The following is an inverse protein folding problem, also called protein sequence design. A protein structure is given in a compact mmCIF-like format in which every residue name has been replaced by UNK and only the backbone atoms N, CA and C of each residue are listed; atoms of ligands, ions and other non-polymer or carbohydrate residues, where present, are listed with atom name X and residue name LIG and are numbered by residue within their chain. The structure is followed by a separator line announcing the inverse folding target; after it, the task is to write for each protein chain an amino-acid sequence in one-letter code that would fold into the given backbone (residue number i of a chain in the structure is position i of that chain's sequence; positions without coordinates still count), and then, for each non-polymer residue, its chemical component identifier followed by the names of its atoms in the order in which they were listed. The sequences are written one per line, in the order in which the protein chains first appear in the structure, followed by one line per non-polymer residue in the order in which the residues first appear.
data_IF_237113602765
#
_entry.id   IF_237113602765
#
_cell.length_a   1.000
_cell.length_b   1.000
_cell.length_c   1.000
_cell.angle_alpha   90.00
_cell.angle_beta   90.00
_cell.angle_gamma   90.00
#
_symmetry.space_group_name_H-M   'P 1'
#
loop_
_entity.id
_entity.type
_entity.pdbx_description
1 polymer ?
#
# COMPACT_ATOMS: atom_id res chain seq x y z
N UNK A 1 -5.73 18.71 6.18
CA UNK A 1 -6.99 18.60 5.09
C UNK A 1 -6.79 18.57 3.83
N UNK A 2 -5.60 19.48 3.63
CA UNK A 2 -4.94 19.73 1.87
C UNK A 2 -4.38 18.32 1.66
N UNK A 3 -4.05 17.17 2.14
CA UNK A 3 -3.42 15.32 2.05
C UNK A 3 -4.09 14.84 1.71
N UNK A 4 -5.50 14.89 1.83
CA UNK A 4 -6.95 13.82 1.49
C UNK A 4 -7.01 14.21 0.41
N UNK A 5 -7.14 15.62 -0.32
CA UNK A 5 -7.81 15.33 -1.75
C UNK A 5 -6.61 14.61 -2.35
N UNK A 6 -5.08 15.28 -2.17
CA UNK A 6 -4.01 14.47 -2.08
C UNK A 6 -4.23 12.78 -2.64
N UNK A 7 -4.32 12.07 -0.99
CA UNK A 7 -4.32 11.02 -1.06
C UNK A 7 -5.86 10.58 -1.86
N UNK A 8 -6.93 10.57 -2.26
CA UNK A 8 -7.87 9.98 -2.58
C UNK A 8 -7.49 10.24 -3.98
N UNK A 9 -6.79 11.65 -4.55
CA UNK A 9 -6.50 11.58 -6.02
C UNK A 9 -5.17 11.00 -6.33
N UNK A 10 -4.08 10.53 -5.34
CA UNK A 10 -2.91 9.87 -5.47
C UNK A 10 -2.58 8.51 -5.37
N UNK A 11 -3.89 7.92 -5.36
CA UNK A 11 -3.80 6.48 -5.51
C UNK A 11 -4.46 6.12 -6.77
N UNK A 12 -5.62 6.76 -6.69
CA UNK A 12 -6.77 6.31 -8.16
C UNK A 12 -7.44 7.56 -9.09
N UNK A 13 -7.55 8.82 -8.40
CA UNK A 13 -7.89 9.81 -8.96
C UNK A 13 -6.46 11.01 -9.07
N UNK A 14 -5.94 10.60 -9.70
CA UNK A 14 -4.91 11.69 -9.98
C UNK A 14 -5.15 12.48 -11.68
N UNK A 15 -5.73 13.71 -11.44
CA UNK A 15 -6.09 14.34 -12.42
C UNK A 15 -5.31 15.50 -13.28
N UNK A 16 -4.19 14.35 -13.56
CA UNK A 16 -3.00 14.68 -13.89
C UNK A 16 -2.40 13.60 -15.58
N UNK A 17 -3.86 13.38 -15.36
CA UNK A 17 -3.55 11.97 -16.95
C UNK A 17 -2.99 10.88 -16.76
N UNK A 18 -2.63 10.23 -15.56
CA UNK A 18 -2.32 9.04 -15.13
C UNK A 18 -3.24 8.26 -14.06
N UNK A 19 -4.57 8.94 -13.85
CA UNK A 19 -5.69 9.15 -12.66
C UNK A 19 -6.70 8.16 -13.68
N UNK A 20 -7.83 7.25 -13.24
CA UNK A 20 -8.56 6.82 -13.75
C UNK A 20 -9.25 7.73 -14.80
N UNK A 21 -9.57 7.75 -15.78
CA UNK A 21 -10.37 8.85 -16.63
C UNK A 21 -12.38 8.48 -15.47
N UNK A 22 -12.68 9.65 -16.12
CA UNK A 22 -14.30 9.62 -15.60
C UNK A 22 -14.96 8.55 -16.81
N UNK A 23 -14.68 7.99 -18.24
CA UNK A 23 -15.21 7.20 -18.65
C UNK A 23 -14.50 6.47 -18.62
N UNK A 24 -13.40 5.62 -18.01
CA UNK A 24 -13.11 4.49 -17.52
C UNK A 24 -13.69 4.27 -16.04
N UNK A 25 -13.99 5.42 -15.77
CA UNK A 25 -14.72 4.84 -14.18
C UNK A 25 -15.83 4.16 -14.42
N UNK A 26 -16.55 5.03 -15.20
CA UNK A 26 -18.20 4.64 -15.80
C UNK A 26 -18.16 3.13 -16.29
N UNK A 27 -17.43 2.80 -17.35
CA UNK A 27 -16.85 1.74 -18.17
C UNK A 27 -16.70 0.95 -16.94
N UNK A 28 -16.21 0.74 -15.76
CA UNK A 28 -15.22 -0.17 -14.52
C UNK A 28 -17.19 -0.33 -13.91
N UNK A 29 -17.37 0.54 -13.48
CA UNK A 29 -18.83 0.87 -12.90
C UNK A 29 -20.01 -0.09 -13.91
N UNK A 30 -19.84 0.31 -14.70
CA UNK A 30 -21.21 -0.92 -15.90
C UNK A 30 -20.44 -2.06 -15.74
N UNK A 31 -19.13 -2.25 -15.93
CA UNK A 31 -18.44 -3.84 -16.35
C UNK A 31 -19.29 -4.49 -14.69
N UNK A 32 -19.37 -4.01 -13.60
CA UNK A 32 -19.11 -4.31 -11.86
C UNK A 32 -20.42 -4.78 -11.94
N UNK A 33 -21.84 -3.68 -12.73
CA UNK A 33 -23.13 -3.55 -12.38
C UNK A 33 -23.96 -4.88 -13.19
N UNK A 34 -23.08 -5.04 -14.56
CA UNK A 34 -23.73 -5.53 -15.27
C UNK A 34 -23.33 -7.33 -15.67
N UNK A 35 -21.83 -7.40 -14.75
CA UNK A 35 -21.55 -8.94 -13.93
C UNK A 35 -22.33 -9.41 -12.80
N UNK A 36 -23.04 -8.29 -12.05
CA UNK A 36 -23.19 -8.16 -10.74
C UNK A 36 -22.82 -8.81 -9.80
N UNK A 37 -22.72 -9.70 -8.96
CA UNK A 37 -22.44 -9.77 -7.62
C UNK A 37 -21.66 -10.66 -7.79
N UNK A 38 -21.08 -11.70 -8.39
CA UNK A 38 -20.05 -12.45 -9.16
C UNK A 38 -18.71 -12.15 -9.30
N UNK A 39 -18.97 -11.35 -10.44
CA UNK A 39 -17.91 -10.60 -10.99
C UNK A 39 -17.38 -9.72 -9.46
N UNK A 40 -18.47 -8.68 -8.69
CA UNK A 40 -17.63 -8.03 -7.79
C UNK A 40 -16.92 -9.17 -6.61
N UNK A 41 -17.21 -10.17 -6.27
CA UNK A 41 -16.56 -11.18 -5.44
C UNK A 41 -15.46 -11.38 -6.44
N UNK A 42 -15.57 -11.44 -7.39
CA UNK A 42 -14.03 -12.13 -8.02
C UNK A 42 -13.13 -10.43 -8.08
N UNK A 43 -13.49 -9.71 -8.09
CA UNK A 43 -12.72 -8.63 -8.22
C UNK A 43 -12.54 -8.04 -6.78
N UNK A 44 -13.21 -8.56 -5.84
CA UNK A 44 -12.18 -8.45 -4.68
C UNK A 44 -11.47 -9.60 -4.37
N UNK A 45 -11.84 -10.56 -4.89
CA UNK A 45 -10.91 -12.00 -4.54
C UNK A 45 -9.34 -11.70 -5.26
N UNK A 46 -9.35 -11.01 -6.73
CA UNK A 46 -8.41 -10.90 -7.18
C UNK A 46 -7.40 -9.66 -6.76
N UNK A 47 -8.47 -8.65 -6.00
CA UNK A 47 -8.06 -7.16 -5.63
C UNK A 47 -7.48 -8.20 -4.31
N UNK A 48 -7.31 -8.94 -3.42
CA UNK A 48 -6.82 -9.17 -1.93
C UNK A 48 -5.85 -9.62 -2.38
N UNK A 49 -5.41 -10.91 -2.94
CA UNK A 49 -4.80 -11.77 -3.63
C UNK A 49 -3.39 -10.71 -4.30
N UNK A 50 -3.46 -9.49 -5.45
CA UNK A 50 -3.04 -8.57 -5.15
C UNK A 50 -1.83 -7.78 -4.42
N UNK A 51 -3.01 -7.25 -3.23
CA UNK A 51 -2.60 -6.64 -2.31
C UNK A 51 -1.82 -7.48 -1.34
N UNK A 52 -1.90 -8.89 -0.88
CA UNK A 52 -1.06 -9.58 -0.16
C UNK A 52 -0.03 -9.84 -0.79
N UNK A 53 0.43 -9.98 -2.22
CA UNK A 53 1.46 -9.82 -3.00
C UNK A 53 2.15 -8.60 -2.93
N UNK A 54 1.82 -7.20 -3.32
CA UNK A 54 2.38 -6.40 -3.06
C UNK A 54 2.95 -6.03 -1.41
N UNK A 55 2.03 -6.34 -0.45
CA UNK A 55 2.73 -6.44 0.82
C UNK A 55 3.69 -7.44 0.89
N UNK A 56 3.39 -8.38 0.39
CA UNK A 56 4.83 -9.30 0.73
C UNK A 56 6.67 -8.92 -0.15
N UNK A 57 6.18 -8.12 -1.15
CA UNK A 57 7.30 -7.38 -1.78
C UNK A 57 7.54 -6.04 -1.10
N UNK A 58 6.89 -5.66 -0.48
CA UNK A 58 7.27 -4.46 -0.21
C UNK A 58 8.16 -4.62 1.58
N UNK A 59 7.54 -5.85 1.72
CA UNK A 59 8.17 -6.56 3.56
C UNK A 59 9.93 -7.11 3.04
N UNK A 60 9.49 -7.78 1.68
CA UNK A 60 11.14 -8.20 1.01
C UNK A 60 11.72 -6.73 0.71
N UNK A 61 11.40 -6.11 0.24
CA UNK A 61 12.58 -4.38 -0.18
C UNK A 61 12.55 -3.80 1.00
N UNK A 62 12.05 -3.81 2.32
CA UNK A 62 12.25 -3.04 3.22
C UNK A 62 13.60 -4.01 4.11
N UNK A 63 13.43 -5.32 4.38
CA UNK A 63 14.34 -5.75 4.96
C UNK A 63 15.51 -6.01 4.18
N UNK A 64 15.51 -5.85 2.90
CA UNK A 64 16.64 -5.47 2.09
C UNK A 64 17.44 -4.40 2.37
N UNK A 65 16.74 -3.44 2.39
CA UNK A 65 17.17 -2.45 3.19
C UNK A 65 17.77 -2.04 4.31
N UNK A 66 17.17 -2.80 5.05
CA UNK A 66 17.61 -2.53 6.30
C UNK A 66 19.04 -3.58 6.77
N UNK A 67 19.15 -4.85 6.12
CA UNK A 67 20.02 -5.69 5.97
C UNK A 67 20.92 -4.47 4.92
N UNK A 68 21.16 -3.69 4.00
CA UNK A 68 22.38 -2.24 3.01
C UNK A 68 22.37 -1.69 4.82
N UNK A 69 21.52 -1.02 5.13
CA UNK A 69 21.86 -0.13 6.21
C UNK A 69 22.75 -0.71 7.33
N UNK A 70 22.33 -2.13 7.61
CA UNK A 70 23.07 -2.46 8.77
C UNK A 70 24.51 -2.70 8.81
N UNK A 71 25.21 -3.18 7.13
CA UNK A 71 26.44 -3.51 6.83
C UNK A 71 27.00 -2.39 6.69
N UNK A 72 26.06 -1.14 6.14
CA UNK A 72 26.99 0.47 5.97
C UNK A 72 27.60 0.87 7.24
N UNK A 73 25.99 0.70 7.99
CA UNK A 73 27.22 0.96 9.86
C UNK A 73 28.10 0.20 10.20
N UNK A 74 28.08 -0.88 9.93
CA UNK A 74 29.23 -1.53 10.39
C UNK A 74 30.30 -1.85 9.72
N UNK A 75 30.91 -1.27 8.71
CA UNK A 75 31.38 -1.08 7.79
C UNK A 75 31.96 0.51 8.36
N UNK A 76 31.64 1.35 8.87
CA UNK A 76 31.87 2.83 9.05
C UNK A 76 32.31 2.64 10.21
N UNK A 77 31.57 1.84 11.30
CA UNK A 77 32.19 1.80 12.74
C UNK A 77 33.38 0.80 12.50
N UNK A 78 33.72 -0.41 11.89
CA UNK A 78 35.09 -0.55 11.67
C UNK A 78 36.37 0.44 11.19
N UNK A 79 35.87 1.19 10.25
CA UNK A 79 36.43 1.98 9.63
C UNK A 79 37.35 2.82 10.78
N UNK A 80 36.25 3.71 11.76
CA UNK A 80 36.67 4.55 12.70
C UNK A 80 37.35 3.31 13.73
N UNK A 81 37.35 2.10 13.97
CA UNK A 81 38.00 1.39 15.13
C UNK A 81 39.13 1.03 14.63
N UNK A 82 39.60 0.91 13.17
CA UNK A 82 40.71 1.03 12.67
C UNK A 82 41.81 2.01 12.51
N UNK A 83 41.15 3.24 12.38
CA UNK A 83 41.89 4.51 12.31
C UNK A 83 42.04 5.09 14.00
N UNK A 84 41.79 4.89 14.86
CA UNK A 84 41.73 4.99 15.99
C UNK A 84 42.90 4.01 17.04
N UNK A 85 44.25 4.21 17.33
CA UNK A 85 45.22 3.20 17.77
C UNK A 85 44.81 3.11 19.25
N UNK A 86 44.01 3.29 20.03
CA UNK A 86 43.94 3.32 21.48
C UNK A 86 42.75 3.06 21.12
N UNK A 87 41.87 1.56 21.45
CA UNK A 87 40.82 0.71 22.62
C UNK A 87 39.35 1.03 22.02
N UNK A 88 39.63 0.96 20.60
CA UNK A 88 37.71 1.24 19.94
C UNK A 88 37.28 0.08 19.91
N UNK A 89 37.36 -0.56 21.34
CA UNK A 89 36.37 -2.46 20.97
C UNK A 89 34.86 -1.66 21.58
N UNK A 90 34.64 -0.67 22.13
CA UNK A 90 33.10 -0.50 21.77
C UNK A 90 32.77 -0.28 20.34
N UNK A 91 33.11 0.36 19.50
CA UNK A 91 32.64 0.29 17.99
C UNK A 91 32.96 -1.02 17.20
N UNK A 92 33.54 -1.86 17.62
CA UNK A 92 33.98 -2.94 17.47
C UNK A 92 33.07 -3.97 17.70
N UNK A 93 32.34 -3.90 18.51
CA UNK A 93 31.23 -4.67 19.71
C UNK A 93 29.82 -4.12 18.96
N UNK A 94 29.55 -2.94 18.80
CA UNK A 94 28.74 -2.38 17.72
C UNK A 94 28.76 -3.04 16.57
N UNK A 95 29.69 -2.77 15.87
CA UNK A 95 29.86 -2.92 14.51
C UNK A 95 29.66 -4.83 14.13
N UNK A 96 29.65 -5.56 15.19
CA UNK A 96 29.51 -7.12 15.46
C UNK A 96 28.02 -6.90 15.03
N UNK A 97 27.56 -6.30 16.21
CA UNK A 97 26.40 -6.03 16.51
C UNK A 97 25.32 -6.00 15.13
N UNK A 98 25.58 -4.60 14.65
CA UNK A 98 25.21 -4.81 13.04
C UNK A 98 25.17 -5.71 11.99
N UNK A 99 26.26 -6.43 12.37
CA UNK A 99 26.92 -7.94 11.25
C UNK A 99 25.68 -8.60 11.68
N UNK A 100 25.62 -9.33 13.04
CA UNK A 100 24.91 -10.00 13.20
C UNK A 100 23.14 -9.76 13.07
N UNK A 101 22.69 -8.61 13.17
CA UNK A 101 21.37 -7.98 13.09
C UNK A 101 21.57 -8.76 11.54
N UNK A 102 22.11 -7.80 10.65
CA UNK A 102 22.14 -8.18 8.98
C UNK A 102 21.95 -9.71 8.40
N UNK A 103 22.74 -10.43 9.12
CA UNK A 103 22.62 -11.94 8.66
C UNK A 103 21.02 -12.66 8.82
N UNK A 104 21.01 -12.19 10.33
CA UNK A 104 19.21 -12.25 10.63
C UNK A 104 18.02 -12.08 9.77
N UNK A 105 18.75 -10.52 9.40
CA UNK A 105 17.78 -10.65 8.50
C UNK A 105 17.87 -11.07 6.84
N UNK A 106 18.72 -11.51 6.47
CA UNK A 106 19.14 -12.14 5.39
C UNK A 106 18.51 -13.09 5.28
N UNK A 107 18.71 -14.35 6.45
CA UNK A 107 18.16 -15.56 6.85
C UNK A 107 16.57 -15.31 6.71
N UNK A 108 16.20 -14.76 6.96
CA UNK A 108 14.42 -13.97 6.87
C UNK A 108 14.18 -13.93 5.51
N UNK A 109 15.11 -13.27 4.67
CA UNK A 109 14.54 -12.61 3.44
C UNK A 109 15.01 -13.99 2.39
N UNK A 110 15.84 -14.84 2.94
CA UNK A 110 16.14 -16.25 2.13
C UNK A 110 15.15 -17.35 2.51
N UNK A 111 14.10 -17.44 3.19
CA UNK A 111 12.50 -17.83 3.56
C UNK A 111 11.92 -17.37 2.89
N UNK A 112 11.56 -16.16 2.11
CA UNK A 112 10.79 -15.70 1.41
C UNK A 112 10.96 -16.78 0.01
N UNK A 113 10.32 -17.53 -0.27
CA UNK A 113 10.33 -18.69 -1.43
C UNK A 113 9.60 -17.98 -2.63
N UNK A 114 10.60 -17.21 -3.47
CA UNK A 114 9.78 -16.80 -4.95
C UNK A 114 8.88 -16.03 -4.72
N UNK A 115 8.71 -14.93 -5.89
CA UNK A 115 7.12 -13.79 -5.50
C UNK A 115 5.89 -14.68 -5.18
N UNK A 116 5.09 -14.10 -4.52
CA UNK A 116 3.40 -14.20 -4.33
C UNK A 116 2.73 -14.45 -5.90
N UNK A 117 2.72 -15.33 -6.59
CA UNK A 117 1.45 -15.12 -7.54
C UNK A 117 0.73 -14.18 -7.88
N UNK A 118 0.70 -13.15 -8.92
CA UNK A 118 -0.34 -11.91 -8.90
C UNK A 118 -1.18 -12.41 -10.28
N UNK A 119 -2.88 -12.23 -9.37
CA UNK A 119 -4.00 -12.98 -10.73
C UNK A 119 -4.08 -11.83 -11.94
N UNK A 120 -3.79 -12.48 -12.99
CA UNK A 120 -3.87 -11.76 -14.41
C UNK A 120 -5.19 -10.83 -14.56
N UNK A 121 -4.81 -9.60 -14.76
CA UNK A 121 -6.21 -8.66 -14.53
C UNK A 121 -6.49 -8.08 -15.91
N UNK A 122 -7.41 -8.40 -16.85
CA UNK A 122 -7.38 -7.09 -18.13
C UNK A 122 -7.78 -5.66 -17.27
N UNK A 123 -7.63 -4.42 -18.38
CA UNK A 123 -7.55 -3.47 -18.31
C UNK A 123 -9.34 -2.72 -17.55
N UNK A 124 -9.78 -3.43 -17.89
CA UNK A 124 -11.14 -3.35 -17.30
C UNK A 124 -11.64 -3.68 -15.69
N UNK A 125 -10.64 -5.08 -15.77
CA UNK A 125 -10.70 -5.20 -13.97
C UNK A 125 -9.73 -4.84 -13.19
N UNK A 126 -8.33 -4.41 -13.88
CA UNK A 126 -7.96 -3.39 -12.63
C UNK A 126 -8.29 -2.49 -12.76
N UNK A 127 -9.45 -1.87 -13.39
CA UNK A 127 -10.07 -0.52 -13.19
C UNK A 127 -11.13 -0.63 -12.38
N UNK A 128 -11.98 -1.54 -12.24
CA UNK A 128 -12.49 -2.18 -11.78
C UNK A 128 -12.55 -2.73 -9.71
N UNK A 129 -11.34 -3.30 -9.79
CA UNK A 129 -10.38 -3.32 -8.56
C UNK A 129 -9.90 -2.15 -8.44
N UNK A 130 -9.44 -0.92 -8.94
CA UNK A 130 -9.23 0.30 -8.56
C UNK A 130 -10.56 1.23 -7.73
N UNK A 131 -11.85 1.08 -8.42
CA UNK A 131 -12.61 1.70 -7.92
C UNK A 131 -13.61 0.87 -6.51
N UNK A 132 -13.53 -0.43 -6.41
CA UNK A 132 -12.87 -1.19 -5.62
C UNK A 132 -12.75 -0.48 -4.08
N UNK A 133 -11.29 -0.27 -3.86
CA UNK A 133 -10.20 0.21 -3.21
C UNK A 133 -11.11 1.33 -2.85
N UNK A 134 -11.00 2.47 -3.79
CA UNK A 134 -11.55 3.77 -3.51
C UNK A 134 -13.00 3.93 -2.50
N UNK A 135 -14.10 2.76 -2.92
CA UNK A 135 -14.88 2.49 -2.24
C UNK A 135 -15.35 1.96 -0.96
N UNK A 136 -14.06 1.28 -0.51
CA UNK A 136 -13.72 0.53 0.48
C UNK A 136 -13.02 1.72 1.82
N UNK A 137 -12.33 2.73 1.29
CA UNK A 137 -11.50 3.70 1.53
C UNK A 137 -12.51 4.64 1.63
N UNK A 138 -13.56 5.29 0.88
CA UNK A 138 -14.71 5.73 1.13
C UNK A 138 -15.60 5.50 2.62
N UNK A 139 -16.01 4.21 2.55
CA UNK A 139 -16.60 3.67 3.76
C UNK A 139 -15.79 3.72 5.07
N UNK A 140 -14.36 3.11 5.31
CA UNK A 140 -13.68 3.63 6.30
C UNK A 140 -13.54 5.30 6.80
N UNK A 141 -13.73 5.93 5.84
CA UNK A 141 -13.40 7.59 6.10
C UNK A 141 -14.67 7.71 6.65
N UNK A 142 -15.85 7.67 6.25
CA UNK A 142 -17.62 8.19 6.32
C UNK A 142 -17.63 7.24 7.95
N UNK A 143 -16.82 6.47 8.23
CA UNK A 143 -17.14 5.43 9.47
C UNK A 143 -16.44 6.54 10.71
N UNK A 144 -15.37 7.00 9.99
CA UNK A 144 -14.56 7.61 11.12
C UNK A 144 -14.88 9.00 11.28
N UNK A 145 -15.41 9.79 10.33
CA UNK A 145 -15.69 11.46 10.36
C UNK A 145 -17.06 12.16 9.98
N UNK A 146 -17.38 10.64 9.90
CA UNK A 146 -19.41 10.94 9.56
C UNK A 146 -19.70 11.80 8.93
N UNK A 147 -20.97 12.49 8.45
CA UNK A 147 -21.62 13.16 7.84
C UNK A 147 -20.71 14.47 6.94
N UNK A 148 -20.15 14.97 6.95
CA UNK A 148 -18.99 15.73 6.64
C UNK A 148 -17.52 14.69 5.78
N UNK A 149 -17.61 14.05 5.69
CA UNK A 149 -16.75 13.17 4.73
C UNK A 149 -17.41 12.30 3.77
N UNK A 150 -18.92 11.90 4.21
CA UNK A 150 -19.79 11.81 2.91
C UNK A 150 -20.52 12.64 2.31
N UNK A 151 -20.21 14.12 2.46
CA UNK A 151 -21.03 15.41 1.88
C UNK A 151 -20.04 15.45 0.37
N UNK A 152 -18.94 15.60 1.25
CA UNK A 152 -17.53 15.87 0.36
C UNK A 152 -17.22 14.91 -0.47
N UNK A 153 -17.02 13.69 -0.32
CA UNK A 153 -16.80 12.16 -1.31
C UNK A 153 -18.07 12.50 -2.63
N UNK A 154 -19.24 12.33 -1.68
CA UNK A 154 -20.83 12.67 -2.91
C UNK A 154 -20.30 14.16 -3.65
N UNK A 155 -19.79 15.04 -3.10
CA UNK A 155 -19.77 16.25 -3.91
C UNK A 155 -18.35 16.11 -5.14
N UNK A 156 -17.41 15.75 -4.70
CA UNK A 156 -15.94 15.71 -5.12
C UNK A 156 -15.76 14.13 -6.20
N UNK A 157 -16.57 13.06 -6.43
CA UNK A 157 -16.53 11.60 -6.57
C UNK A 157 -17.77 11.11 -7.61
N UNK A 158 -17.93 12.05 -8.36
CA UNK A 158 -19.50 11.91 -9.07
C UNK A 158 -19.84 10.14 -9.66
N UNK A 159 -20.34 9.71 -8.97
CA UNK A 159 -21.19 8.12 -8.88
C UNK A 159 -20.64 7.06 -7.99
N UNK A 160 -20.21 7.61 -6.62
CA UNK A 160 -20.13 6.81 -5.44
C UNK A 160 -21.38 7.13 -4.60
N UNK A 161 -22.26 8.14 -4.60
CA UNK A 161 -23.41 8.50 -4.48
C UNK A 161 -24.53 7.58 -3.93
N UNK A 162 -24.21 5.88 -4.21
CA UNK A 162 -24.64 4.99 -3.46
C UNK A 162 -23.85 4.54 -2.07
N UNK A 163 -22.92 4.86 -1.54
CA UNK A 163 -21.44 4.31 -0.47
C UNK A 163 -22.10 5.26 1.03
N UNK A 164 -23.40 4.78 1.09
CA UNK A 164 -23.53 5.36 2.46
C UNK A 164 -24.59 6.29 2.56
N UNK A 165 -26.30 5.62 2.86
CA UNK A 165 -26.73 6.90 3.87
C UNK A 165 -26.27 6.74 5.46
N UNK A 166 -26.09 8.20 6.04
CA UNK A 166 -25.43 8.22 7.58
C UNK A 166 -26.81 7.65 8.05
N UNK A 167 -25.87 6.17 9.69
CA UNK A 167 -27.08 6.17 10.48
C UNK A 167 -27.58 6.92 11.10
N UNK A 168 -29.18 6.56 10.86
CA UNK A 168 -30.08 7.82 11.61
C UNK A 168 -29.57 8.09 12.79
N UNK A 169 -29.21 9.42 12.86
CA UNK A 169 -28.63 10.24 14.41
C UNK A 169 -29.59 9.53 15.32
N UNK A 170 -29.24 8.76 16.06
CA UNK A 170 -29.95 8.67 17.29
C UNK A 170 -30.31 9.72 18.21
N UNK A 171 -31.69 10.20 18.22
CA UNK A 171 -32.12 11.49 19.22
C UNK A 171 -31.97 11.13 20.55
#
# INVERSE_FOLDING_TARGET
MLDFAKNLAVGAWRGDGTGMSVERSREAMKYMNDGGPEVEQMMAAKRAAADAADADDKIQDHAQQIVKAYRQAAGMLNEVAAEQTHGNHHMKSMAKEFEKRADQYEKVLHKFESELPRPEMTPIEADAVTLLRVQDEAKTRIAKHGAEAANWIAEKVPGLNSVGTPPASVS
#
